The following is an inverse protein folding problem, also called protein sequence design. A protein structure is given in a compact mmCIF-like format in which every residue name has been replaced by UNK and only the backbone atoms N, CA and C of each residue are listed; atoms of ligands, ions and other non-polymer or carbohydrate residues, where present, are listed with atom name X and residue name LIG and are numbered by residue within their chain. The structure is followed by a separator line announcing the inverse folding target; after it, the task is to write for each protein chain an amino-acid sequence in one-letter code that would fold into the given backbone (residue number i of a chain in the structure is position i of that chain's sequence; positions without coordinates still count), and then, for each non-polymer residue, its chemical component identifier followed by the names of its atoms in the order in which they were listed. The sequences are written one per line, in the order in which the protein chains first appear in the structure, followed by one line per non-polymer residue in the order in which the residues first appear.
data_IF_310946879863
#
_entry.id   IF_310946879863
#
_cell.length_a   1.000
_cell.length_b   1.000
_cell.length_c   1.000
_cell.angle_alpha   90.00
_cell.angle_beta   90.00
_cell.angle_gamma   90.00
#
_symmetry.space_group_name_H-M   'P 1'
#
loop_
_entity.id
_entity.type
_entity.pdbx_description
1 polymer ?
#
# COMPACT_ATOMS: atom_id res chain seq x y z
N UNK A 1 -16.65 14.73 -13.33
CA UNK A 1 -16.67 15.74 -12.41
C UNK A 1 -17.99 15.19 -12.00
N UNK A 2 -18.90 14.16 -11.75
CA UNK A 2 -20.03 13.13 -11.50
C UNK A 2 -19.41 12.52 -9.94
N UNK A 3 -18.77 11.75 -10.33
CA UNK A 3 -18.00 10.78 -9.38
C UNK A 3 -17.40 11.36 -8.40
N UNK A 4 -16.54 12.81 -8.17
CA UNK A 4 -15.46 13.18 -7.64
C UNK A 4 -16.82 14.46 -6.21
N UNK A 5 -18.09 14.58 -7.15
CA UNK A 5 -19.18 15.22 -6.46
C UNK A 5 -20.10 14.24 -5.66
N UNK A 6 -20.04 12.94 -6.01
CA UNK A 6 -20.76 11.83 -5.30
C UNK A 6 -19.82 10.99 -4.16
N UNK A 7 -18.50 11.30 -4.54
CA UNK A 7 -17.44 10.57 -3.06
C UNK A 7 -17.80 12.23 -2.34
N UNK A 8 -17.31 13.32 -2.76
CA UNK A 8 -17.84 14.53 -1.46
C UNK A 8 -19.23 14.31 -0.56
N UNK A 9 -20.25 13.96 -1.40
CA UNK A 9 -21.42 13.72 -0.84
C UNK A 9 -21.27 12.75 -0.01
N UNK A 10 -20.99 11.71 0.43
CA UNK A 10 -20.74 10.27 0.65
C UNK A 10 -19.93 10.65 2.04
N UNK A 11 -18.98 11.17 2.03
CA UNK A 11 -18.39 11.63 3.57
C UNK A 11 -18.38 12.12 4.37
N UNK A 12 -19.14 13.39 3.58
CA UNK A 12 -19.42 14.52 4.02
C UNK A 12 -20.67 15.50 5.12
N UNK A 13 -21.75 14.60 4.57
CA UNK A 13 -23.25 14.95 4.99
C UNK A 13 -23.37 14.05 5.86
N UNK A 14 -23.68 12.49 5.16
CA UNK A 14 -24.98 11.39 6.49
C UNK A 14 -24.54 10.77 7.60
N UNK A 15 -22.90 10.56 7.47
CA UNK A 15 -22.50 9.79 8.60
C UNK A 15 -22.23 10.30 9.35
N UNK A 16 -21.74 12.02 9.26
CA UNK A 16 -21.98 12.74 10.48
C UNK A 16 -22.59 12.74 10.80
N UNK A 17 -23.96 13.17 10.41
CA UNK A 17 -25.42 13.76 10.51
C UNK A 17 -25.97 13.07 11.72
N UNK A 18 -25.69 11.45 11.05
CA UNK A 18 -26.47 10.33 11.61
C UNK A 18 -25.66 10.08 13.07
N UNK A 19 -24.69 10.01 13.17
CA UNK A 19 -24.01 9.96 14.51
C UNK A 19 -23.91 10.51 15.32
N UNK A 20 -24.23 12.09 14.94
CA UNK A 20 -24.60 13.14 15.93
C UNK A 20 -25.84 12.90 16.60
N UNK A 21 -26.68 12.61 15.59
CA UNK A 21 -28.45 12.25 15.78
C UNK A 21 -28.32 11.18 16.94
N UNK A 22 -28.25 9.83 16.11
CA UNK A 22 -28.25 8.81 16.75
C UNK A 22 -27.36 8.81 18.18
N UNK A 23 -26.16 9.15 18.55
CA UNK A 23 -25.67 8.90 19.52
C UNK A 23 -25.13 10.16 20.31
N UNK A 24 -24.91 11.85 19.85
CA UNK A 24 -24.92 12.53 20.39
C UNK A 24 -23.52 13.09 20.20
N UNK A 25 -22.52 12.46 19.44
CA UNK A 25 -21.38 12.25 19.11
C UNK A 25 -20.79 13.00 17.91
N UNK A 26 -19.30 13.88 17.58
CA UNK A 26 -19.38 14.46 16.54
C UNK A 26 -18.03 14.38 16.69
N UNK A 27 -17.75 13.98 15.13
CA UNK A 27 -15.86 13.77 14.85
C UNK A 27 -15.28 14.59 15.42
N UNK A 28 -13.80 14.15 15.74
CA UNK A 28 -12.85 15.08 15.83
C UNK A 28 -11.83 15.95 14.70
N UNK A 29 -12.05 14.89 13.47
CA UNK A 29 -11.40 14.94 12.85
C UNK A 29 -11.52 16.10 11.67
N UNK A 30 -10.67 17.12 11.25
CA UNK A 30 -11.27 18.35 10.62
C UNK A 30 -11.76 17.67 9.23
N UNK A 31 -12.29 18.54 7.88
CA UNK A 31 -12.78 18.90 6.99
C UNK A 31 -11.47 18.67 5.97
N UNK A 32 -10.36 19.67 6.25
CA UNK A 32 -9.27 19.67 5.18
C UNK A 32 -8.58 18.14 5.25
N UNK A 33 -8.81 17.41 6.89
CA UNK A 33 -7.82 16.31 7.00
C UNK A 33 -8.74 15.02 5.97
N UNK A 34 -10.01 14.90 6.17
CA UNK A 34 -11.10 14.27 5.50
C UNK A 34 -10.68 14.62 4.05
N UNK A 35 -11.04 15.66 3.52
CA UNK A 35 -10.50 15.99 2.01
C UNK A 35 -9.30 15.25 1.56
N UNK A 36 -8.50 15.84 2.23
CA UNK A 36 -6.85 14.89 2.08
C UNK A 36 -6.86 13.44 2.01
N UNK A 37 -7.39 12.37 2.71
CA UNK A 37 -7.64 11.26 2.90
C UNK A 37 -8.49 10.90 1.47
N UNK A 38 -9.07 11.22 1.07
CA UNK A 38 -10.26 11.36 -0.18
C UNK A 38 -9.22 11.36 -0.64
N UNK A 39 -8.46 12.15 -1.22
CA UNK A 39 -7.72 12.41 -2.57
C UNK A 39 -6.60 11.54 -2.62
N UNK A 40 -5.92 11.21 -1.68
CA UNK A 40 -4.95 10.21 -1.18
C UNK A 40 -5.58 8.96 -1.81
N UNK A 41 -6.80 8.37 -1.43
CA UNK A 41 -6.81 7.41 -2.16
C UNK A 41 -7.53 7.24 -3.17
N UNK A 42 -7.79 8.16 -3.94
CA UNK A 42 -8.35 8.37 -5.31
C UNK A 42 -6.69 8.77 -6.18
N UNK A 43 -5.60 9.33 -5.84
CA UNK A 43 -4.61 8.96 -6.25
C UNK A 43 -3.95 7.78 -6.36
N UNK A 44 -4.21 7.20 -4.89
CA UNK A 44 -3.63 5.45 -5.11
C UNK A 44 -4.76 4.65 -6.16
N UNK A 45 -6.21 4.68 -6.11
CA UNK A 45 -6.97 4.16 -6.90
C UNK A 45 -6.36 4.47 -8.47
N UNK A 46 -5.44 5.47 -9.28
CA UNK A 46 -5.48 6.33 -10.32
C UNK A 46 -6.31 7.02 -11.05
N UNK A 47 -6.94 7.75 -10.16
CA UNK A 47 -8.33 8.72 -10.59
C UNK A 47 -7.82 10.24 -9.79
N UNK A 48 -6.84 11.11 -9.40
CA UNK A 48 -5.91 11.56 -8.65
C UNK A 48 -6.99 13.20 -9.65
N UNK A 49 -7.75 13.06 -10.19
CA UNK A 49 -8.37 14.25 -10.69
C UNK A 49 -7.54 15.29 -11.49
N UNK A 50 -5.96 14.74 -11.98
CA UNK A 50 -5.96 15.84 -13.16
C UNK A 50 -5.51 15.16 -14.00
N UNK A 51 -5.92 13.97 -14.30
CA UNK A 51 -6.07 12.84 -15.72
C UNK A 51 -6.85 13.53 -16.69
N UNK A 52 -6.76 13.99 -17.50
CA UNK A 52 -7.41 14.72 -18.75
C UNK A 52 -7.12 14.02 -20.33
N UNK A 53 -7.87 13.27 -20.63
CA UNK A 53 -7.65 12.79 -22.22
C UNK A 53 -7.67 13.33 -23.19
N UNK A 54 -8.47 14.60 -22.84
CA UNK A 54 -8.40 15.52 -24.59
C UNK A 54 -6.90 15.92 -24.49
N UNK A 55 -6.35 16.26 -23.29
CA UNK A 55 -5.03 16.46 -22.96
C UNK A 55 -4.01 15.68 -23.36
N UNK A 56 -4.51 14.50 -23.72
CA UNK A 56 -3.39 13.07 -22.99
C UNK A 56 -2.97 12.48 -22.05
N UNK A 57 -3.33 13.70 -21.30
CA UNK A 57 -2.39 13.55 -20.18
C UNK A 57 -3.30 12.14 -18.76
N UNK A 58 -2.36 11.24 -18.83
CA UNK A 58 -1.96 9.71 -18.25
C UNK A 58 -1.64 9.74 -16.82
N UNK A 59 -2.17 9.27 -15.70
CA UNK A 59 -1.58 8.40 -14.85
C UNK A 59 -0.57 6.96 -14.85
N UNK A 60 0.76 7.47 -14.48
CA UNK A 60 1.20 5.90 -14.32
C UNK A 60 1.57 5.34 -13.33
N UNK A 61 0.28 5.21 -11.91
CA UNK A 61 -0.23 5.17 -10.55
C UNK A 61 1.05 5.21 -9.78
N UNK A 62 2.30 5.70 -9.92
CA UNK A 62 3.37 5.80 -8.98
C UNK A 62 3.32 6.02 -7.53
N UNK A 63 1.93 6.52 -7.33
CA UNK A 63 1.67 6.52 -5.60
C UNK A 63 1.31 4.84 -5.12
N UNK A 64 0.97 4.01 -5.90
CA UNK A 64 0.65 2.82 -5.94
C UNK A 64 2.10 1.57 -5.41
N UNK A 65 2.80 2.25 -6.35
CA UNK A 65 3.76 1.71 -6.30
C UNK A 65 5.08 1.63 -5.08
N UNK A 66 4.56 3.25 -4.84
CA UNK A 66 5.00 3.47 -3.24
C UNK A 66 4.70 2.92 -2.12
N UNK A 67 3.31 2.47 -1.77
CA UNK A 67 2.49 2.36 -1.06
C UNK A 67 2.95 0.85 -0.86
N UNK A 68 3.05 0.41 -2.41
CA UNK A 68 3.43 -1.62 -2.44
C UNK A 68 4.83 -1.87 -2.08
N UNK A 69 5.76 -1.07 -2.59
CA UNK A 69 6.80 -1.30 -1.95
C UNK A 69 7.51 -0.91 -0.50
N UNK A 70 6.84 -0.26 0.06
CA UNK A 70 6.92 0.09 1.65
C UNK A 70 6.15 -1.03 2.31
N UNK A 71 4.85 -1.17 2.01
CA UNK A 71 4.24 -2.50 2.38
C UNK A 71 5.10 -3.79 2.25
N UNK A 72 5.64 -4.22 1.09
CA UNK A 72 6.80 -5.45 0.23
C UNK A 72 8.18 -5.14 1.66
N UNK A 73 8.29 -3.85 1.72
CA UNK A 73 9.34 -4.23 2.17
C UNK A 73 9.34 -4.27 4.15
N UNK A 74 8.19 -3.90 4.45
CA UNK A 74 7.89 -3.85 6.20
C UNK A 74 7.60 -5.53 6.51
N UNK A 75 6.47 -5.95 5.27
CA UNK A 75 5.76 -7.77 5.72
C UNK A 75 6.74 -8.56 5.04
N UNK A 76 8.29 -8.32 4.66
CA UNK A 76 8.84 -9.33 3.80
C UNK A 76 9.19 -10.67 4.23
N UNK A 77 9.23 -10.62 5.53
CA UNK A 77 9.60 -12.09 6.96
C UNK A 77 9.10 -12.01 7.56
N UNK A 78 8.04 -11.20 8.23
CA UNK A 78 7.29 -11.40 9.23
C UNK A 78 6.60 -12.74 9.88
N UNK A 79 7.18 -13.10 10.75
CA UNK A 79 6.27 -13.87 11.35
C UNK A 79 6.10 -13.57 12.92
N UNK A 80 5.47 -14.23 13.25
CA UNK A 80 4.93 -13.92 15.10
C UNK A 80 4.58 -15.23 15.49
N UNK A 81 5.24 -15.76 16.57
CA UNK A 81 5.00 -16.73 17.41
C UNK A 81 4.54 -15.86 19.00
N UNK A 82 3.96 -17.57 19.30
CA UNK A 82 2.92 -17.11 20.68
C UNK A 82 3.48 -18.02 21.80
N UNK A 83 3.31 -17.41 22.67
CA UNK A 83 4.17 -18.43 24.10
C UNK A 83 2.65 -18.56 25.03
N UNK A 84 2.75 -19.34 26.03
CA UNK A 84 1.70 -19.38 26.59
C UNK A 84 0.45 -19.55 26.54
N UNK A 85 -0.46 -20.43 27.67
CA UNK A 85 -1.54 -21.17 27.61
C UNK A 85 -2.75 -21.01 26.34
N UNK A 86 -2.95 -19.88 25.80
CA UNK A 86 -3.64 -19.36 24.34
C UNK A 86 -2.61 -19.30 23.45
N UNK A 87 -1.10 -19.91 23.77
CA UNK A 87 -0.74 -19.77 22.18
C UNK A 87 -1.29 -20.53 20.81
N UNK A 88 -1.71 -21.71 20.93
CA UNK A 88 -2.35 -22.88 19.85
C UNK A 88 -3.49 -21.72 19.11
N UNK A 89 -4.20 -21.10 19.90
CA UNK A 89 -5.45 -20.63 18.97
C UNK A 89 -5.02 -19.10 18.82
N UNK A 90 -4.26 -18.44 19.04
CA UNK A 90 -3.69 -17.46 19.12
C UNK A 90 -3.12 -17.77 17.43
N UNK A 91 -1.69 -18.68 17.61
CA UNK A 91 -1.25 -18.78 16.43
C UNK A 91 -1.80 -19.40 15.10
N UNK A 92 -3.06 -20.19 15.65
CA UNK A 92 -4.03 -20.33 14.79
C UNK A 92 -4.97 -19.26 13.61
N UNK A 93 -5.38 -18.24 14.51
CA UNK A 93 -5.54 -16.93 14.42
C UNK A 93 -4.83 -15.96 13.38
N UNK A 94 -3.58 -16.00 13.80
CA UNK A 94 -2.36 -15.28 12.91
C UNK A 94 -2.44 -15.80 11.68
N UNK A 95 -2.11 -16.93 11.20
CA UNK A 95 -1.72 -17.79 10.30
C UNK A 95 -3.31 -17.49 9.49
N UNK A 96 -4.23 -18.07 9.73
CA UNK A 96 -5.46 -18.23 8.80
C UNK A 96 -6.43 -16.57 8.63
N UNK A 97 -6.14 -15.53 9.54
CA UNK A 97 -6.89 -14.39 9.59
C UNK A 97 -6.07 -13.34 9.43
N UNK A 98 -4.61 -13.21 9.73
CA UNK A 98 -4.30 -11.90 9.53
C UNK A 98 -3.15 -11.70 8.43
N UNK A 99 -2.19 -13.32 8.46
CA UNK A 99 -0.78 -13.37 7.74
C UNK A 99 -1.36 -13.30 6.34
N UNK A 100 -2.15 -13.64 5.96
CA UNK A 100 -2.43 -13.82 4.70
C UNK A 100 -2.91 -12.48 3.54
N UNK A 101 -3.38 -11.45 4.83
CA UNK A 101 -3.88 -10.29 4.30
C UNK A 101 -3.29 -9.16 4.94
N UNK A 102 -1.93 -9.29 5.47
CA UNK A 102 -1.36 -8.15 6.04
C UNK A 102 -0.98 -7.28 5.18
N UNK A 103 -0.01 -7.57 4.20
CA UNK A 103 0.64 -7.04 3.28
C UNK A 103 -0.44 -5.79 2.29
N UNK A 104 -1.20 -6.55 1.83
CA UNK A 104 -2.35 -5.76 1.15
C UNK A 104 -3.01 -4.88 2.50
N UNK A 105 -3.68 -5.28 3.45
CA UNK A 105 -3.57 -4.33 4.54
C UNK A 105 -3.04 -2.68 4.95
N UNK A 106 -1.76 -3.17 4.97
CA UNK A 106 -0.64 -2.49 5.18
C UNK A 106 -0.22 -1.46 3.90
N UNK A 107 -0.54 -1.74 2.74
CA UNK A 107 -0.49 -1.44 1.45
C UNK A 107 -1.67 -0.31 1.51
N UNK A 108 -2.67 -0.12 1.81
CA UNK A 108 -4.05 -0.04 1.81
C UNK A 108 -3.84 1.31 3.04
N UNK A 109 -3.25 0.96 4.37
CA UNK A 109 -2.95 1.76 5.07
C UNK A 109 -1.71 2.50 4.79
N UNK A 110 -0.50 2.51 4.16
CA UNK A 110 0.44 3.26 4.02
C UNK A 110 -0.25 4.71 2.78
N UNK A 111 -1.30 3.84 1.95
CA UNK A 111 -2.18 4.76 0.88
C UNK A 111 -3.15 5.87 1.90
N UNK A 112 -3.85 5.49 2.80
CA UNK A 112 -5.19 6.30 3.15
C UNK A 112 -4.54 7.32 4.60
N UNK A 113 -2.93 6.43 4.78
CA UNK A 113 -2.74 7.10 5.74
C UNK A 113 -3.15 6.64 7.25
N UNK A 114 -3.61 5.69 7.76
CA UNK A 114 -4.35 5.37 8.59
C UNK A 114 -5.94 4.09 7.89
N UNK A 115 -5.55 2.90 8.99
CA UNK A 115 -6.51 2.07 9.02
C UNK A 115 -6.73 1.22 10.09
N UNK A 116 -7.69 0.44 10.01
CA UNK A 116 -8.58 -0.25 11.25
C UNK A 116 -8.42 -1.64 10.80
N UNK A 117 -8.32 -2.41 11.90
CA UNK A 117 -8.21 -3.70 11.96
C UNK A 117 -8.61 -4.00 13.29
N UNK A 118 -10.18 -4.87 12.87
CA UNK A 118 -11.12 -5.01 14.33
C UNK A 118 -11.86 -6.24 13.73
N UNK A 119 -11.05 -7.44 14.96
CA UNK A 119 -11.38 -8.52 14.91
C UNK A 119 -12.97 -8.78 15.18
N UNK A 120 -13.94 -9.40 14.40
CA UNK A 120 -15.31 -9.57 14.50
C UNK A 120 -15.72 -11.22 15.10
N UNK A 121 -14.88 -12.01 15.84
CA UNK A 121 -15.03 -13.02 16.81
C UNK A 121 -15.14 -14.65 14.93
N UNK A 122 -15.28 -14.13 13.83
CA UNK A 122 -14.93 -14.80 12.54
C UNK A 122 -13.33 -14.90 11.68
N UNK A 123 -13.08 -14.00 11.81
CA UNK A 123 -11.61 -12.83 11.01
C UNK A 123 -11.51 -11.41 11.59
N UNK A 124 -11.14 -11.04 10.62
CA UNK A 124 -11.27 -9.03 10.81
C UNK A 124 -11.46 -8.58 9.69
N UNK A 125 -12.58 -7.30 10.11
CA UNK A 125 -13.38 -6.51 9.41
C UNK A 125 -11.62 -5.39 9.11
N UNK A 126 -11.75 -5.11 7.82
CA UNK A 126 -10.48 -4.24 7.95
C UNK A 126 -11.10 -3.14 7.12
N UNK A 127 -11.07 -2.06 8.09
CA UNK A 127 -11.61 -0.64 7.84
C UNK A 127 -10.59 0.27 7.48
N UNK A 128 -11.25 0.99 6.22
CA UNK A 128 -10.67 2.52 5.61
C UNK A 128 -11.10 3.96 6.31
N UNK A 129 -10.53 4.69 6.39
CA UNK A 129 -10.78 6.15 7.09
C UNK A 129 -12.36 6.53 6.44
N UNK A 130 -12.80 5.91 5.32
CA UNK A 130 -13.72 6.77 4.53
C UNK A 130 -15.45 5.87 5.67
N UNK A 131 -14.83 4.61 6.93
CA UNK A 131 -15.95 3.86 6.59
C UNK A 131 -15.67 3.99 8.67
N UNK A 132 -14.95 5.15 9.42
CA UNK A 132 -15.10 5.16 10.57
C UNK A 132 -14.88 6.51 10.87
N UNK A 133 -15.55 7.06 11.96
CA UNK A 133 -15.29 8.63 12.48
C UNK A 133 -14.65 8.47 14.31
N UNK A 134 -13.59 8.84 14.50
CA UNK A 134 -12.82 9.15 15.87
C UNK A 134 -14.11 9.98 16.36
N UNK A 135 -14.67 9.94 17.56
CA UNK A 135 -15.17 10.82 17.98
C UNK A 135 -14.87 11.32 19.47
N UNK A 136 -13.69 10.64 19.88
CA UNK A 136 -13.62 11.14 21.63
C UNK A 136 -11.96 10.46 21.65
N UNK A 137 -10.95 11.06 22.50
CA UNK A 137 -9.50 10.69 22.91
C UNK A 137 -9.48 11.32 24.43
N UNK A 138 -8.54 10.14 25.18
CA UNK A 138 -8.09 10.28 26.49
C UNK A 138 -7.50 11.26 26.74
N UNK A 139 -6.77 11.28 27.70
CA UNK A 139 -6.01 12.80 28.30
C UNK A 139 -4.36 12.09 27.79
N UNK A 140 -4.61 11.10 26.96
CA UNK A 140 -3.04 10.76 26.80
C UNK A 140 -2.94 10.50 25.03
N UNK A 141 -4.30 10.88 24.74
CA UNK A 141 -4.32 11.26 23.29
C UNK A 141 -4.78 10.07 22.79
N UNK A 142 -4.92 8.51 23.72
CA UNK A 142 -5.85 7.34 22.59
C UNK A 142 -6.68 7.81 22.59
N UNK A 143 -7.33 6.98 21.81
CA UNK A 143 -8.68 7.17 20.85
C UNK A 143 -9.85 6.11 22.36
N UNK A 144 -10.97 7.13 22.70
CA UNK A 144 -11.71 6.60 23.57
C UNK A 144 -13.19 6.45 23.24
N UNK A 145 -13.07 6.96 21.81
CA UNK A 145 -14.88 6.55 21.14
C UNK A 145 -14.61 6.65 19.54
N UNK A 146 -15.14 5.75 18.98
CA UNK A 146 -14.75 5.72 17.36
C UNK A 146 -16.61 4.87 17.23
N UNK A 147 -16.74 5.35 16.25
CA UNK A 147 -17.89 4.92 15.19
C UNK A 147 -17.69 4.58 14.06
N UNK A 148 -18.19 3.20 13.69
CA UNK A 148 -18.46 2.53 12.42
C UNK A 148 -19.29 2.28 11.50
N UNK A 149 -19.00 2.58 10.30
CA UNK A 149 -19.92 1.97 9.32
C UNK A 149 -19.96 0.73 8.80
N UNK A 150 -20.53 -0.06 8.75
CA UNK A 150 -20.61 -1.21 7.90
C UNK A 150 -21.95 -1.02 7.07
N UNK A 151 -21.72 -1.55 5.61
CA UNK A 151 -23.31 -1.65 4.61
C UNK A 151 -23.02 -2.61 3.78
N UNK A 152 -24.49 -2.84 3.62
CA UNK A 152 -24.57 -3.77 2.22
C UNK A 152 -25.87 -3.49 1.58
N UNK A 153 -26.32 -4.26 0.02
CA UNK A 153 -27.07 -3.90 -0.76
C UNK A 153 -27.86 -5.36 -0.70
N UNK A 154 -29.59 -5.38 -0.82
CA UNK A 154 -30.28 -6.41 -0.48
C UNK A 154 -31.21 -6.16 -1.66
N UNK A 155 -31.54 -7.03 -2.55
CA UNK A 155 -32.22 -6.50 -3.76
C UNK A 155 -32.10 -4.77 -4.26
N UNK A 156 -33.24 -3.82 -3.92
CA UNK A 156 -33.01 -2.83 -4.05
C UNK A 156 -32.74 -1.66 -3.13
N UNK A 157 -32.48 -2.52 -1.61
CA UNK A 157 -32.60 -1.62 -0.33
C UNK A 157 -30.60 -1.97 0.11
N UNK A 158 -30.87 -0.62 0.58
CA UNK A 158 -29.21 -0.06 1.08
C UNK A 158 -29.41 -0.51 2.55
N UNK A 159 -28.70 -1.22 3.17
CA UNK A 159 -28.74 -1.22 4.74
C UNK A 159 -27.33 -0.98 5.06
N UNK A 160 -27.40 0.15 6.17
CA UNK A 160 -26.21 0.56 6.69
C UNK A 160 -26.21 0.66 8.62
N UNK A 161 -25.04 -0.01 9.31
CA UNK A 161 -25.10 -0.08 10.66
C UNK A 161 -23.91 0.58 11.04
N UNK A 162 -24.66 1.26 11.98
CA UNK A 162 -23.80 2.17 12.72
C UNK A 162 -23.38 1.12 14.01
N UNK A 163 -21.79 1.21 14.37
CA UNK A 163 -21.36 0.85 15.44
C UNK A 163 -20.82 1.37 16.47
N UNK A 164 -20.82 2.21 17.97
CA UNK A 164 -20.43 2.72 18.54
C UNK A 164 -19.66 1.92 19.35
N UNK A 165 -18.52 2.39 19.46
CA UNK A 165 -17.32 2.12 20.49
C UNK A 165 -16.87 2.85 21.21
N UNK A 166 -17.10 3.03 22.89
CA UNK A 166 -16.80 3.75 24.12
C UNK A 166 -16.14 3.08 24.85
N UNK A 167 -15.60 4.21 26.09
CA UNK A 167 -15.48 3.49 27.35
C UNK A 167 -16.95 4.37 28.28
N UNK A 168 -18.10 4.40 28.73
CA UNK A 168 -19.24 4.76 29.28
C UNK A 168 -18.60 5.18 31.17
N UNK A 169 -17.93 4.65 31.66
CA UNK A 169 -16.81 4.60 32.53
C UNK A 169 -15.66 3.76 32.43
N UNK A 170 -14.63 4.62 33.83
CA UNK A 170 -13.31 3.64 33.37
C UNK A 170 -12.91 2.28 33.06
N UNK A 171 -14.32 1.23 34.27
CA UNK A 171 -14.34 -0.64 34.23
C UNK A 171 -15.54 -0.92 32.45
N UNK A 172 -16.00 0.00 31.92
CA UNK A 172 -16.67 -0.73 31.09
C UNK A 172 -16.96 -0.51 29.59
N UNK A 173 -16.62 -0.97 29.09
CA UNK A 173 -16.42 -0.76 27.55
C UNK A 173 -17.72 -1.10 26.86
N UNK A 174 -18.43 -0.84 26.39
CA UNK A 174 -19.92 -0.39 25.56
C UNK A 174 -19.71 -0.14 23.69
N UNK A 175 -20.31 -1.48 23.23
CA UNK A 175 -20.41 -1.35 21.99
C UNK A 175 -22.11 -1.02 21.46
N UNK A 176 -22.31 0.23 21.16
CA UNK A 176 -23.71 0.21 20.48
C UNK A 176 -24.04 0.04 19.08
N UNK A 177 -24.79 -0.67 18.67
CA UNK A 177 -25.36 -0.91 17.16
C UNK A 177 -26.82 -0.35 16.79
N UNK A 178 -26.70 0.35 15.52
CA UNK A 178 -27.84 0.94 15.29
C UNK A 178 -27.91 0.40 13.55
N UNK A 179 -28.94 0.33 12.90
CA UNK A 179 -29.19 -0.33 11.57
C UNK A 179 -30.23 0.62 11.20
N UNK A 180 -30.26 0.87 9.74
CA UNK A 180 -30.58 2.20 8.86
C UNK A 180 -31.23 1.17 7.90
N UNK A 181 -32.19 1.73 6.89
CA UNK A 181 -32.34 0.89 5.34
C UNK A 181 -32.63 2.25 4.93
N UNK A 182 -32.21 2.03 3.54
CA UNK A 182 -32.51 3.12 2.35
C UNK A 182 -32.93 2.75 1.21
N UNK A 183 -33.65 3.30 0.28
CA UNK A 183 -34.26 2.85 -1.16
C UNK A 183 -32.85 3.22 -2.30
N UNK A 184 -32.16 4.48 -1.61
CA UNK A 184 -30.86 4.91 -2.51
C UNK A 184 -29.15 4.69 -2.10
N UNK A 185 -28.82 4.82 -2.75
CA UNK A 185 -27.43 4.22 -2.31
C UNK A 185 -26.60 5.72 -1.65
N UNK A 186 -25.55 5.45 -0.59
CA UNK A 186 -25.32 6.72 -0.03
C UNK A 186 -25.86 7.38 0.71
N UNK A 187 -27.61 7.26 0.78
CA UNK A 187 -27.94 7.57 2.10
C UNK A 187 -28.28 6.44 3.25
N UNK A 188 -27.87 7.03 4.15
CA UNK A 188 -28.18 6.56 5.60
C UNK A 188 -29.57 5.42 5.93
N UNK A 189 -30.83 6.42 5.58
CA UNK A 189 -32.76 6.41 5.64
C UNK A 189 -32.98 5.88 7.16
N UNK A 190 -33.61 4.65 6.87
CA UNK A 190 -34.78 5.61 8.26
C UNK A 190 -34.16 3.96 9.48
N UNK A 191 -34.17 4.18 10.24
CA UNK A 191 -33.86 3.27 11.57
C UNK A 191 -34.73 1.95 10.81
N UNK A 192 -33.81 0.80 11.35
CA UNK A 192 -34.69 -0.70 11.21
C UNK A 192 -34.52 -1.84 12.43
N UNK A 193 -35.05 -2.49 12.45
CA UNK A 193 -34.80 -3.77 14.04
C UNK A 193 -33.09 -3.94 13.02
N UNK A 194 -32.47 -4.64 14.05
CA UNK A 194 -31.11 -5.28 13.76
C UNK A 194 -31.62 -6.88 13.17
N UNK A 195 -32.71 -7.15 13.78
CA UNK A 195 -33.01 -8.92 13.65
C UNK A 195 -33.46 -8.96 11.95
N UNK A 196 -34.30 -7.49 11.73
CA UNK A 196 -34.21 -7.53 9.87
C UNK A 196 -33.36 -7.09 9.09
N UNK A 197 -31.75 -7.71 9.49
CA UNK A 197 -31.02 -7.69 8.68
C UNK A 197 -30.24 -8.35 8.98
N UNK A 198 -28.82 -8.60 8.13
CA UNK A 198 -27.74 -9.49 8.10
C UNK A 198 -27.00 -9.56 9.49
N UNK A 199 -27.45 -8.62 10.42
CA UNK A 199 -26.73 -8.30 11.58
C UNK A 199 -27.53 -8.72 13.01
N UNK A 200 -28.27 -10.01 12.80
CA UNK A 200 -29.91 -10.34 12.92
C UNK A 200 -29.43 -10.41 14.67
N UNK A 201 -27.87 -10.97 15.03
CA UNK A 201 -27.17 -11.56 15.80
C UNK A 201 -26.35 -11.01 16.91
N UNK A 202 -26.91 -9.61 16.56
CA UNK A 202 -25.87 -8.49 17.44
C UNK A 202 -26.87 -7.79 18.54
N UNK A 203 -26.76 -7.46 19.34
CA UNK A 203 -27.68 -6.54 20.48
C UNK A 203 -27.46 -5.27 20.14
N UNK A 204 -28.46 -4.25 20.45
CA UNK A 204 -28.41 -2.79 20.45
C UNK A 204 -27.49 -2.41 20.92
N UNK A 205 -27.40 -2.71 22.63
CA UNK A 205 -26.01 -2.21 23.38
C UNK A 205 -25.35 -3.33 23.81
N UNK A 206 -24.10 -3.37 23.92
CA UNK A 206 -23.53 -4.44 24.73
C UNK A 206 -22.05 -4.04 25.89
N UNK A 207 -22.65 -4.09 26.53
CA UNK A 207 -21.21 -3.93 27.85
C UNK A 207 -20.06 -4.99 28.22
N UNK A 208 -19.23 -4.25 27.71
CA UNK A 208 -17.90 -5.70 27.53
C UNK A 208 -17.08 -5.55 28.77
N UNK A 209 -16.65 -6.86 29.78
CA UNK A 209 -16.12 -6.99 30.78
C UNK A 209 -15.20 -7.69 30.64
N UNK A 210 -14.14 -7.10 31.07
CA UNK A 210 -12.84 -9.07 31.04
C UNK A 210 -13.55 -10.00 31.91
N UNK A 211 -13.49 -11.75 31.78
CA UNK A 211 -14.28 -12.64 32.22
C UNK A 211 -13.58 -13.07 33.68
N UNK A 212 -13.06 -12.27 34.00
CA UNK A 212 -12.52 -12.03 35.39
C UNK A 212 -12.71 -10.54 36.11
N UNK A 213 -14.00 -9.87 35.85
CA UNK A 213 -15.01 -8.51 35.95
C UNK A 213 -13.39 -7.37 35.91
N UNK A 214 -12.61 -7.25 35.14
CA UNK A 214 -11.47 -6.49 35.40
C UNK A 214 -12.16 -5.82 34.42
N UNK A 215 -11.42 -4.87 33.94
CA UNK A 215 -11.78 -3.17 32.98
C UNK A 215 -11.08 -3.47 31.30
N UNK A 216 -11.31 -3.39 30.80
CA UNK A 216 -10.56 -3.31 29.63
C UNK A 216 -9.93 -2.33 28.98
N UNK A 217 -8.24 -2.56 28.64
CA UNK A 217 -7.71 -1.69 28.89
C UNK A 217 -7.38 -1.13 27.66
N UNK A 218 -7.50 -1.54 26.73
CA UNK A 218 -7.53 -0.87 25.32
C UNK A 218 -8.98 -1.07 23.88
N UNK A 219 -9.24 -0.32 23.13
CA UNK A 219 -10.05 -0.19 22.54
C UNK A 219 -9.81 -1.78 21.97
N UNK A 220 -11.01 -2.57 21.39
CA UNK A 220 -11.15 -3.69 20.77
C UNK A 220 -10.95 -3.15 19.38
N UNK A 221 -10.16 -3.14 18.60
CA UNK A 221 -9.48 -2.86 17.44
C UNK A 221 -8.01 -2.59 17.02
N UNK A 222 -7.36 -2.88 16.40
CA UNK A 222 -5.73 -2.52 15.72
C UNK A 222 -6.08 -1.53 14.95
N UNK A 223 -5.32 -0.34 15.75
CA UNK A 223 -5.22 1.16 14.43
C UNK A 223 -3.41 1.11 13.90
N UNK A 224 -3.39 0.99 12.91
CA UNK A 224 -2.33 1.33 12.17
C UNK A 224 -2.32 2.76 11.51
N UNK A 225 -1.30 3.64 12.19
CA UNK A 225 -0.91 4.77 11.87
C UNK A 225 -0.19 4.95 11.28
N UNK A 226 0.54 5.83 9.60
CA UNK A 226 1.76 6.36 9.46
C UNK A 226 2.34 7.04 10.47
N UNK A 227 3.69 6.24 10.84
CA UNK A 227 4.61 7.05 11.49
C UNK A 227 5.14 8.40 10.47
N UNK A 228 4.24 9.38 10.93
CA UNK A 228 4.42 10.53 10.47
C UNK A 228 4.32 11.90 11.08
N UNK A 229 4.29 12.95 11.08
CA UNK A 229 3.72 13.90 11.63
C UNK A 229 2.30 14.83 10.81
N UNK A 230 1.34 14.82 11.47
CA UNK A 230 0.42 15.33 10.47
C UNK A 230 0.19 17.20 10.85
N UNK A 231 0.82 17.72 9.39
CA UNK A 231 0.62 18.94 9.46
C UNK A 231 -0.67 19.51 8.77
N UNK A 232 -1.55 19.04 8.38
CA UNK A 232 -2.80 19.27 7.63
C UNK A 232 -3.89 19.33 9.30
N UNK A 233 -4.08 18.58 10.13
CA UNK A 233 -4.54 18.68 11.17
C UNK A 233 -3.82 17.96 12.53
N UNK A 234 -3.12 18.65 13.01
CA UNK A 234 -2.14 18.57 14.38
C UNK A 234 -2.96 17.96 15.61
N UNK A 235 -4.80 18.21 15.21
CA UNK A 235 -5.06 16.93 16.46
C UNK A 235 -6.07 16.07 16.17
N UNK A 236 -5.75 15.87 14.66
CA UNK A 236 -6.53 14.23 14.09
C UNK A 236 -5.55 13.73 15.02
N UNK A 237 -6.09 12.30 15.48
CA UNK A 237 -5.29 10.79 15.50
C UNK A 237 -4.70 10.22 14.05
N UNK A 238 -5.24 10.84 12.82
CA UNK A 238 -5.33 10.21 11.73
C UNK A 238 -3.67 10.24 11.09
N UNK A 239 -3.01 9.53 10.53
CA UNK A 239 -1.75 9.38 9.83
C UNK A 239 -1.79 10.25 8.18
N UNK A 240 -0.61 10.67 8.13
CA UNK A 240 -0.93 11.37 6.30
C UNK A 240 -0.57 10.22 5.67
N UNK A 241 -0.77 10.09 4.23
CA UNK A 241 -0.72 9.14 3.03
C UNK A 241 1.38 9.26 3.13
N UNK A 242 1.66 7.93 2.93
CA UNK A 242 3.44 7.43 2.49
C UNK A 242 3.89 8.50 1.73
N UNK A 243 2.55 9.14 1.01
CA UNK A 243 3.09 10.08 -0.36
C UNK A 243 2.65 11.83 -0.37
N UNK A 244 1.90 11.81 1.03
CA UNK A 244 1.13 13.11 1.68
C UNK A 244 2.20 14.64 0.65
N UNK A 245 3.47 14.35 0.96
CA UNK A 245 4.36 15.48 0.58
C UNK A 245 4.57 16.08 -0.66
N UNK A 246 4.15 14.41 -1.68
CA UNK A 246 4.45 14.28 -2.80
C UNK A 246 4.01 14.22 -3.92
N UNK A 247 2.50 14.82 -3.02
CA UNK A 247 1.47 14.85 -4.88
C UNK A 247 1.53 15.71 -5.38
N UNK A 248 2.25 16.90 -5.38
CA UNK A 248 2.27 17.77 -6.72
C UNK A 248 3.71 17.28 -7.68
N UNK A 249 4.66 16.89 -6.96
CA UNK A 249 5.64 16.16 -8.01
C UNK A 249 5.32 14.88 -8.84
N UNK A 250 4.09 14.26 -8.06
CA UNK A 250 3.31 12.99 -8.62
C UNK A 250 2.30 13.39 -9.96
N UNK A 251 1.82 14.57 -9.83
CA UNK A 251 1.20 15.09 -11.15
C UNK A 251 2.42 15.62 -11.92
N UNK A 252 3.16 16.48 -11.49
CA UNK A 252 4.38 16.86 -12.36
C UNK A 252 5.35 15.58 -12.84
N UNK A 253 5.07 14.13 -12.35
CA UNK A 253 5.30 13.17 -13.01
C UNK A 253 4.21 12.63 -13.91
N UNK A 254 3.61 12.41 -13.74
CA UNK A 254 2.16 12.27 -14.72
C UNK A 254 2.60 12.85 -16.11
N UNK A 255 2.36 13.82 -16.09
CA UNK A 255 2.53 15.68 -17.07
C UNK A 255 3.55 14.99 -17.96
N UNK A 256 5.07 14.75 -16.92
CA UNK A 256 6.22 14.58 -17.76
C UNK A 256 6.12 13.55 -18.61
N UNK A 257 5.81 12.36 -17.89
CA UNK A 257 5.71 10.67 -18.74
C UNK A 257 4.49 10.98 -19.55
N UNK A 258 3.85 11.64 -19.67
CA UNK A 258 2.46 11.75 -20.67
C UNK A 258 3.31 12.53 -21.52
N UNK A 259 3.74 13.78 -21.77
CA UNK A 259 4.51 14.86 -22.71
C UNK A 259 5.78 13.81 -23.51
N UNK A 260 6.23 13.24 -23.09
CA UNK A 260 7.46 11.75 -23.60
C UNK A 260 6.78 11.14 -24.26
N UNK A 261 5.67 10.58 -24.13
CA UNK A 261 5.36 9.56 -24.64
C UNK A 261 4.33 10.32 -26.47
N UNK A 262 4.08 11.35 -25.97
CA UNK A 262 3.31 12.38 -27.20
C UNK A 262 4.56 12.85 -28.42
N UNK A 263 5.53 12.94 -27.77
CA UNK A 263 7.25 13.60 -28.52
C UNK A 263 7.46 12.47 -29.05
N UNK A 264 7.41 11.02 -28.57
CA UNK A 264 7.96 9.79 -29.25
C UNK A 264 6.82 9.65 -30.28
N UNK A 265 5.75 10.05 -30.25
CA UNK A 265 4.70 9.59 -31.35
C UNK A 265 4.55 11.18 -32.22
N UNK A 266 5.04 12.32 -32.05
CA UNK A 266 4.89 13.37 -32.83
C UNK A 266 6.53 13.47 -33.61
N UNK A 267 7.23 12.93 -32.76
CA UNK A 267 8.65 12.42 -33.67
C UNK A 267 9.08 11.61 -35.05
N UNK A 268 7.74 11.19 -35.68
CA UNK A 268 8.03 10.52 -36.34
C UNK A 268 8.39 11.24 -37.97
N UNK A 269 8.75 10.78 -38.79
CA UNK A 269 9.59 11.35 -39.54
C UNK A 269 8.19 11.58 -41.01
N UNK A 270 8.38 12.99 -40.83
CA UNK A 270 7.26 13.38 -41.97
C UNK A 270 8.05 14.22 -43.31
N UNK A 271 7.43 13.52 -44.27
CA UNK A 271 7.93 14.06 -45.69
C UNK A 271 6.90 14.82 -46.22
N UNK A 272 6.87 16.08 -46.71
CA UNK A 272 6.00 16.70 -47.28
C UNK A 272 5.89 16.86 -48.59
N UNK A 273 5.54 16.37 -49.33
CA UNK A 273 5.63 16.16 -51.29
C UNK A 273 4.94 17.17 -51.73
N UNK A 274 5.17 18.04 -52.97
CA UNK A 274 4.27 18.30 -53.94
C UNK A 274 2.97 17.35 -54.55
N UNK A 275 1.71 17.72 -54.14
CA UNK A 275 0.62 17.04 -54.36
C UNK A 275 0.94 17.04 -56.26
N UNK A 276 1.41 17.57 -57.24
CA UNK A 276 2.11 17.79 -58.48
C UNK A 276 2.60 16.57 -58.86
N UNK A 277 4.12 15.85 -57.91
CA UNK A 277 4.66 14.90 -57.82
C UNK A 277 3.70 13.57 -57.68
N UNK A 278 2.75 13.47 -57.19
CA UNK A 278 1.82 12.24 -56.55
C UNK A 278 0.77 12.23 -57.48
N UNK A 279 0.19 12.92 -58.82
CA UNK A 279 -0.85 12.46 -59.74
C UNK A 279 -0.36 11.93 -60.71
N UNK A 280 -1.07 10.69 -60.89
CA UNK A 280 -1.14 10.00 -61.78
C UNK A 280 -1.79 10.30 -63.26
N UNK A 281 -1.68 9.83 -64.20
CA UNK A 281 -2.05 9.74 -65.53
C UNK A 281 -3.30 10.23 -65.13
N UNK A 282 -4.51 11.11 -65.79
CA UNK A 282 -5.90 11.26 -65.56
C UNK A 282 -6.55 9.77 -66.52
N UNK A 283 -7.48 9.42 -65.69
CA UNK A 283 -8.77 8.42 -66.39
C UNK A 283 -9.69 9.01 -67.14
N UNK A 284 -10.21 9.09 -67.93
CA UNK A 284 -11.97 9.08 -67.85
C UNK A 284 -12.70 7.89 -67.40
N UNK A 285 -13.62 8.62 -66.66
CA UNK A 285 -15.09 7.71 -65.99
C UNK A 285 -15.72 6.99 -67.56
N UNK A 286 -16.40 6.21 -66.85
CA UNK A 286 -17.71 5.90 -68.11
C UNK A 286 -18.40 7.40 -68.62
N UNK A 287 -18.52 7.99 -68.17
CA UNK A 287 -19.10 9.14 -68.08
C UNK A 287 -18.50 9.79 -68.81
N UNK A 288 -17.04 9.53 -69.45
CA UNK A 288 -16.12 10.68 -69.88
C UNK A 288 -15.57 11.88 -69.30
N UNK A 289 -15.91 11.76 -67.40
CA UNK A 289 -15.22 12.44 -66.75
C UNK A 289 -13.91 12.42 -66.30
N UNK A 290 -13.36 13.80 -66.32
CA UNK A 290 -11.89 13.45 -66.01
C UNK A 290 -11.59 13.25 -64.24
N UNK A 291 -11.13 11.71 -64.33
CA UNK A 291 -11.01 11.21 -62.67
C UNK A 291 -9.10 11.65 -62.69
N UNK A 292 -8.64 12.30 -61.81
CA UNK A 292 -7.68 12.55 -61.19
C UNK A 292 -7.23 11.15 -60.11
N UNK A 293 -6.24 10.91 -60.41
CA UNK A 293 -5.86 10.16 -59.65
C UNK A 293 -4.30 10.03 -58.95
N UNK A 294 -4.06 9.58 -57.76
CA UNK A 294 -3.02 9.76 -56.89
C UNK A 294 -2.13 8.49 -56.78
N UNK A 295 -1.07 8.99 -56.31
CA UNK A 295 -0.14 7.66 -55.50
C UNK A 295 -0.26 7.27 -54.38
N UNK A 296 -0.82 5.69 -53.91
CA UNK A 296 -1.34 5.72 -52.50
C UNK A 296 -0.18 5.76 -51.56
N UNK A 297 0.16 7.00 -51.30
CA UNK A 297 1.22 7.10 -50.44
C UNK A 297 1.45 6.87 -48.97
N UNK A 298 2.38 6.45 -48.07
CA UNK A 298 2.89 5.77 -46.95
C UNK A 298 2.50 6.75 -45.80
N UNK A 299 1.87 6.65 -44.50
CA UNK A 299 0.84 7.31 -43.61
C UNK A 299 2.38 8.48 -43.26
N UNK A 300 3.65 8.14 -43.13
CA UNK A 300 4.72 9.61 -43.51
C UNK A 300 4.54 10.25 -44.23
N UNK A 301 3.88 10.26 -45.43
CA UNK A 301 4.63 11.48 -46.71
C UNK A 301 2.69 12.12 -46.89
N UNK A 302 3.04 13.13 -46.42
CA UNK A 302 1.31 14.03 -46.73
C UNK A 302 2.12 15.24 -48.27
N UNK A 303 0.58 15.19 -48.79
CA UNK A 303 0.61 16.07 -49.91
C UNK A 303 -0.08 17.45 -49.35
N UNK A 304 1.17 18.65 -49.92
CA UNK A 304 0.65 19.92 -49.78
C UNK A 304 0.65 20.71 -50.76
N UNK A 305 -0.70 21.26 -51.14
CA UNK A 305 -0.70 22.13 -52.23
C UNK A 305 0.46 23.43 -51.97
N UNK A 306 0.98 23.61 -53.26
CA UNK A 306 2.55 24.81 -52.96
C UNK A 306 1.50 25.63 -54.10
N UNK A 307 1.61 26.55 -53.35
CA UNK A 307 1.45 28.61 -54.91
C UNK A 307 2.44 29.00 -55.12
N UNK A 308 3.94 27.94 -55.26
CA UNK A 308 4.84 27.89 -55.98
C UNK A 308 5.08 27.44 -57.30
N UNK A 309 5.60 28.15 -57.97
CA UNK A 309 6.07 27.31 -59.78
C UNK A 309 6.72 26.29 -59.49
N UNK A 310 7.84 26.17 -58.28
CA UNK A 310 8.53 25.21 -57.92
C UNK A 310 8.20 24.35 -57.04
N UNK A 311 8.50 23.00 -57.63
CA UNK A 311 7.73 21.45 -57.07
C UNK A 311 8.43 21.47 -55.59
N UNK A 312 8.10 21.05 -54.73
CA UNK A 312 8.16 21.11 -52.84
C UNK A 312 8.10 20.06 -52.46
N UNK A 313 9.69 19.51 -52.19
CA UNK A 313 9.72 18.68 -51.30
C UNK A 313 10.57 18.82 -49.64
N UNK A 314 10.08 18.34 -49.09
CA UNK A 314 10.88 19.27 -47.18
C UNK A 314 10.48 17.42 -46.51
N UNK A 315 11.61 17.32 -46.17
CA UNK A 315 11.69 15.87 -44.93
C UNK A 315 11.62 16.57 -43.72
N UNK A 316 10.76 16.50 -43.17
CA UNK A 316 10.61 17.05 -41.24
C UNK A 316 11.06 15.68 -40.56
N UNK A 317 12.38 15.73 -39.83
CA UNK A 317 13.21 14.64 -39.05
C UNK A 317 13.43 15.11 -37.57
N UNK A 318 11.84 15.55 -36.64
CA UNK A 318 12.60 16.00 -35.48
C UNK A 318 13.48 15.38 -34.66
N UNK A 319 14.40 15.67 -33.74
CA UNK A 319 15.39 14.91 -32.92
C UNK A 319 14.46 15.06 -31.76
N UNK A 320 14.55 13.51 -31.51
CA UNK A 320 14.19 13.24 -29.69
C UNK A 320 15.00 14.00 -28.64
N UNK A 321 14.82 14.46 -27.39
CA UNK A 321 15.50 14.87 -26.42
C UNK A 321 15.44 14.16 -25.35
N UNK A 322 15.31 12.60 -26.17
CA UNK A 322 14.83 11.51 -25.05
C UNK A 322 16.26 11.63 -23.52
N UNK A 323 17.26 12.11 -24.06
CA UNK A 323 18.57 11.58 -22.57
C UNK A 323 18.22 12.94 -21.56
N UNK A 324 17.70 14.04 -22.13
CA UNK A 324 16.90 15.45 -21.42
C UNK A 324 15.68 15.17 -20.39
N UNK A 325 14.87 14.39 -21.45
CA UNK A 325 13.61 13.86 -20.79
C UNK A 325 13.66 12.90 -19.77
N UNK A 326 14.53 12.04 -19.64
CA UNK A 326 14.74 10.81 -18.95
C UNK A 326 15.41 11.56 -17.55
N UNK A 327 16.74 12.68 -17.62
CA UNK A 327 17.29 12.73 -16.57
C UNK A 327 15.77 13.81 -15.59
N UNK A 328 15.22 14.38 -16.67
CA UNK A 328 13.95 14.97 -15.76
C UNK A 328 13.08 14.13 -15.37
N UNK A 329 12.66 13.06 -15.65
CA UNK A 329 11.89 12.14 -14.92
C UNK A 329 12.94 11.27 -13.78
N UNK A 330 13.83 11.20 -14.05
CA UNK A 330 14.67 10.77 -12.98
C UNK A 330 14.99 11.85 -11.77
N UNK A 331 15.00 12.74 -12.29
CA UNK A 331 15.18 13.72 -10.80
C UNK A 331 13.81 14.17 -10.13
N UNK A 332 12.49 14.05 -11.05
CA UNK A 332 11.15 13.64 -9.97
C UNK A 332 11.52 12.27 -9.54
N UNK A 333 11.35 11.14 -9.75
CA UNK A 333 11.05 10.06 -8.99
C UNK A 333 11.72 10.00 -7.64
N UNK A 334 13.53 10.40 -8.03
CA UNK A 334 14.35 10.76 -6.65
C UNK A 334 14.36 11.81 -5.86
N UNK A 335 13.64 13.28 -6.70
CA UNK A 335 12.57 13.40 -5.34
C UNK A 335 11.21 13.21 -4.55
N UNK A 336 10.41 12.51 -5.48
CA UNK A 336 9.56 11.90 -4.90
C UNK A 336 9.79 10.88 -3.66
N UNK A 337 10.77 9.87 -3.88
CA UNK A 337 11.39 8.73 -3.19
C UNK A 337 11.81 10.08 -2.22
N UNK A 338 12.41 10.82 -2.34
CA UNK A 338 13.43 11.54 -0.98
C UNK A 338 11.80 12.29 -0.08
N UNK A 339 11.12 12.20 -0.74
CA UNK A 339 9.55 13.14 0.33
C UNK A 339 8.92 12.12 0.95
N UNK A 340 9.02 10.74 0.08
CA UNK A 340 8.33 9.65 1.14
C UNK A 340 9.62 9.15 1.43
N UNK A 341 10.39 9.39 2.20
CA UNK A 341 10.91 8.86 3.14
C UNK A 341 12.37 7.64 2.62
N UNK A 342 12.70 7.47 1.54
CA UNK A 342 13.41 6.81 0.52
C UNK A 342 14.58 7.10 0.70
N UNK A 343 15.41 6.27 0.41
CA UNK A 343 16.88 7.43 0.02
C UNK A 343 16.74 7.17 -1.41
N UNK A 344 17.82 8.52 -1.61
CA UNK A 344 18.32 9.20 -3.01
C UNK A 344 18.42 8.05 -3.92
N UNK A 345 17.34 8.06 -5.32
CA UNK A 345 17.94 7.47 -6.40
C UNK A 345 17.60 6.18 -6.12
N UNK A 346 15.96 5.44 -5.12
CA UNK A 346 15.51 4.45 -4.76
C UNK A 346 14.73 4.33 -5.89
N UNK A 347 14.24 5.38 -6.52
CA UNK A 347 13.58 5.06 -7.72
C UNK A 347 14.10 5.78 -9.05
N UNK A 348 14.77 5.41 -9.48
CA UNK A 348 15.44 5.64 -10.93
C UNK A 348 15.06 4.49 -12.24
N UNK A 349 15.33 5.15 -13.39
CA UNK A 349 14.91 4.32 -14.75
C UNK A 349 16.01 3.78 -15.35
N UNK A 350 17.77 4.21 -14.82
CA UNK A 350 18.19 4.17 -14.90
C UNK A 350 19.36 2.94 -14.09
N UNK A 351 19.91 1.95 -14.54
CA UNK A 351 20.60 0.91 -13.76
C UNK A 351 21.39 1.87 -13.09
N UNK A 352 22.42 1.50 -12.06
CA UNK A 352 23.69 2.07 -11.54
C UNK A 352 24.81 0.85 -12.07
N UNK A 353 25.49 1.72 -12.83
CA UNK A 353 26.32 0.72 -13.57
C UNK A 353 27.88 1.48 -13.06
N UNK A 354 28.13 0.75 -12.00
CA UNK A 354 29.12 0.60 -11.34
C UNK A 354 29.23 -0.05 -10.19
N UNK A 355 30.31 -0.48 -9.61
CA UNK A 355 31.11 -1.36 -8.31
C UNK A 355 30.95 -0.84 -7.10
N UNK A 356 29.98 -0.70 -6.73
CA UNK A 356 29.36 -0.22 -5.13
C UNK A 356 29.60 -0.91 -4.00
N UNK A 357 30.77 -0.30 -3.38
CA UNK A 357 30.97 -1.33 -2.00
C UNK A 357 30.25 -1.12 -1.58
N UNK A 358 29.57 -2.33 -0.40
CA UNK A 358 28.76 -2.60 0.42
C UNK A 358 28.56 -1.81 1.80
N UNK A 359 29.31 -0.87 2.05
CA UNK A 359 29.13 -0.09 3.47
C UNK A 359 28.99 1.08 2.57
N UNK A 360 28.99 1.32 1.46
CA UNK A 360 28.34 2.73 0.50
C UNK A 360 26.85 2.64 0.19
N UNK A 361 26.30 0.71 0.05
CA UNK A 361 24.95 1.05 0.07
C UNK A 361 24.44 0.77 0.91
N UNK A 362 25.12 0.29 2.17
CA UNK A 362 24.20 0.29 3.93
C UNK A 362 24.64 1.88 3.87
N UNK A 363 25.22 3.08 3.85
CA UNK A 363 25.12 4.51 4.49
C UNK A 363 23.90 5.10 3.31
N UNK A 364 23.87 5.05 2.11
CA UNK A 364 23.20 5.21 1.18
C UNK A 364 21.73 5.10 0.87
N UNK A 365 21.19 3.45 1.95
CA UNK A 365 19.86 3.16 2.21
C UNK A 365 19.39 3.20 3.87
N UNK A 366 20.12 4.07 4.61
CA UNK A 366 19.49 4.41 5.61
C UNK A 366 18.23 4.82 5.86
N UNK A 367 17.72 5.77 4.96
CA UNK A 367 16.71 6.66 5.39
C UNK A 367 15.57 5.69 4.64
N UNK A 368 15.81 4.58 3.45
CA UNK A 368 14.82 3.91 3.50
C UNK A 368 14.57 2.36 4.68
N UNK A 369 15.62 1.94 5.40
CA UNK A 369 15.57 1.64 6.50
C UNK A 369 14.91 1.34 7.82
N UNK A 370 15.10 3.10 8.27
CA UNK A 370 14.53 3.75 8.97
C UNK A 370 13.13 4.00 9.07
N UNK A 371 12.93 4.18 7.71
CA UNK A 371 11.23 4.31 7.19
C UNK A 371 10.14 2.96 7.33
N UNK A 372 11.41 2.07 7.03
CA UNK A 372 10.70 0.57 6.76
C UNK A 372 10.21 0.07 8.41
N UNK A 373 11.55 0.70 9.55
CA UNK A 373 11.50 0.06 11.00
C UNK A 373 10.63 0.63 11.57
N UNK A 374 10.11 2.24 11.51
CA UNK A 374 8.89 3.34 11.93
C UNK A 374 7.69 2.79 11.87
N UNK A 375 7.59 1.82 10.11
CA UNK A 375 6.59 1.70 9.92
C UNK A 375 6.46 0.12 10.62
N UNK A 376 6.81 -1.06 10.48
CA UNK A 376 7.08 -1.43 11.45
C UNK A 376 6.80 -1.71 13.09
N UNK A 377 6.90 -0.83 13.64
CA UNK A 377 6.82 -0.42 15.02
C UNK A 377 5.50 0.20 15.48
N UNK A 378 4.78 0.68 14.24
CA UNK A 378 3.77 1.03 14.28
C UNK A 378 2.50 0.17 13.51
N UNK A 379 2.93 -0.94 12.94
CA UNK A 379 2.24 -2.21 12.38
C UNK A 379 2.56 -2.80 14.07
N UNK A 380 3.67 -3.15 14.41
CA UNK A 380 3.63 -4.03 15.40
C UNK A 380 2.38 -4.05 16.73
N UNK A 381 2.21 -2.17 16.99
CA UNK A 381 1.64 -1.52 17.84
C UNK A 381 -0.31 -1.80 17.31
N UNK A 382 -0.13 -1.82 16.17
CA UNK A 382 -1.67 -2.35 15.55
C UNK A 382 -1.91 -3.84 15.88
N UNK A 383 -1.02 -4.60 15.53
CA UNK A 383 -1.04 -6.09 15.62
C UNK A 383 -1.89 -6.82 16.96
N UNK A 384 -0.70 -5.79 18.30
CA UNK A 384 -0.85 -6.24 19.84
C UNK A 384 -2.15 -5.92 19.49
N UNK A 385 -2.10 -4.78 19.62
CA UNK A 385 -4.48 -4.26 19.72
C UNK A 385 -5.19 -5.17 19.53
N UNK A 386 -4.71 -5.81 17.98
CA UNK A 386 -6.09 -7.45 17.50
C UNK A 386 -5.75 -7.82 18.21
N UNK A 387 -4.54 -8.80 18.40
CA UNK A 387 -4.19 -9.78 19.28
C UNK A 387 -5.10 -9.59 21.36
N UNK A 388 -4.78 -8.46 21.42
CA UNK A 388 -5.63 -8.30 22.82
C UNK A 388 -7.23 -8.42 22.39
N UNK A 389 -8.22 -7.99 21.40
CA UNK A 389 -9.19 -7.77 21.25
C UNK A 389 -9.44 -9.04 20.61
N UNK A 390 -9.09 -9.58 20.13
CA UNK A 390 -9.17 -11.15 20.00
C UNK A 390 -9.17 -11.91 21.20
N UNK A 391 -8.24 -11.77 21.89
CA UNK A 391 -7.92 -12.67 23.55
C UNK A 391 -9.42 -12.02 24.28
N UNK A 392 -9.40 -11.03 24.13
CA UNK A 392 -11.19 -10.35 24.55
C UNK A 392 -12.30 -11.15 24.05
N UNK A 393 -12.05 -11.42 22.62
CA UNK A 393 -13.53 -12.34 22.56
C UNK A 393 -13.28 -13.49 22.53
N UNK A 394 -12.10 -14.49 22.71
CA UNK A 394 -12.01 -15.56 22.98
C UNK A 394 -12.89 -15.76 24.46
N UNK A 395 -12.25 -15.03 25.58
CA UNK A 395 -12.94 -14.93 26.86
C UNK A 395 -14.52 -14.69 27.03
N UNK A 396 -14.97 -13.86 26.01
CA UNK A 396 -16.39 -13.87 26.06
C UNK A 396 -17.28 -14.72 24.99
N UNK A 397 -16.93 -15.54 24.64
CA UNK A 397 -17.57 -16.40 23.41
C UNK A 397 -17.10 -17.81 23.76
N UNK A 398 -16.16 -18.35 25.17
CA UNK A 398 -16.16 -19.47 25.71
C UNK A 398 -15.78 -21.09 25.00
N UNK A 399 -14.89 -20.23 23.52
CA UNK A 399 -14.74 -21.64 22.96
C UNK A 399 -13.24 -22.20 22.75
N UNK A 400 -12.61 -21.06 23.73
CA UNK A 400 -11.25 -21.68 23.75
C UNK A 400 -10.54 -21.94 25.42
N UNK A 401 -9.54 -21.85 25.58
CA UNK A 401 -8.91 -22.18 26.80
C UNK A 401 -8.61 -20.86 27.89
N UNK A 402 -9.14 -20.26 28.58
CA UNK A 402 -8.23 -18.96 29.07
C UNK A 402 -7.30 -18.84 29.46
N UNK A 403 -6.28 -18.09 29.42
CA UNK A 403 -5.19 -18.24 29.64
C UNK A 403 -4.41 -16.63 29.16
N UNK A 404 -3.01 -16.39 29.29
CA UNK A 404 -2.29 -15.28 29.00
C UNK A 404 -1.67 -16.37 27.90
N UNK A 405 -1.16 -14.90 26.62
CA UNK A 405 -0.26 -15.18 25.90
C UNK A 405 0.61 -14.32 25.70
N UNK A 406 2.03 -14.45 25.18
CA UNK A 406 2.75 -13.36 24.65
C UNK A 406 3.43 -13.76 23.31
N UNK A 407 3.17 -12.49 22.62
CA UNK A 407 3.80 -12.14 21.34
C UNK A 407 4.57 -11.94 21.03
N UNK A 408 5.44 -12.60 20.14
CA UNK A 408 7.36 -12.41 19.75
C UNK A 408 7.22 -12.11 17.93
N UNK A 409 7.93 -11.14 17.63
CA UNK A 409 7.45 -10.59 16.19
C UNK A 409 9.00 -10.86 15.38
N UNK A 410 9.26 -11.54 14.45
CA UNK A 410 10.46 -11.57 13.88
C UNK A 410 10.19 -10.72 12.69
N UNK A 411 10.47 -9.66 12.22
CA UNK A 411 10.13 -9.14 11.01
C UNK A 411 11.44 -9.59 9.51
N UNK A 412 12.09 -9.91 10.38
CA UNK A 412 13.44 -10.21 9.44
C UNK A 412 15.00 -8.99 9.05
N UNK A 413 15.91 -9.33 8.88
CA UNK A 413 16.48 -8.27 8.53
C UNK A 413 16.40 -7.60 7.22
N UNK A 414 16.22 -6.26 7.25
CA UNK A 414 15.69 -5.56 5.98
C UNK A 414 17.11 -5.62 5.07
N UNK A 415 18.36 -5.35 5.37
CA UNK A 415 19.90 -5.14 5.08
C UNK A 415 20.56 -6.79 4.79
N UNK A 416 19.94 -7.97 5.16
CA UNK A 416 20.43 -8.95 4.96
C UNK A 416 20.76 -9.24 3.88
N UNK A 417 21.96 -8.93 3.73
CA UNK A 417 22.58 -9.14 1.94
C UNK A 417 23.27 -11.12 2.52
N UNK A 418 22.43 -11.98 1.83
CA UNK A 418 22.93 -13.25 2.07
C UNK A 418 24.30 -14.00 1.76
N UNK A 419 25.23 -12.97 0.78
CA UNK A 419 26.36 -13.41 0.57
C UNK A 419 27.29 -12.93 1.47
N UNK A 420 27.52 -11.38 1.44
CA UNK A 420 28.05 -11.14 2.46
C UNK A 420 28.10 -11.47 4.08
N UNK A 421 26.70 -12.14 4.70
CA UNK A 421 26.80 -12.91 5.91
C UNK A 421 27.03 -14.37 5.41
N UNK A 422 27.08 -14.38 4.65
CA UNK A 422 27.88 -16.48 4.28
C UNK A 422 29.19 -16.27 4.40
N UNK A 423 30.08 -14.64 3.72
CA UNK A 423 31.38 -14.53 3.81
C UNK A 423 31.49 -14.04 5.17
N UNK A 424 30.71 -13.85 6.14
CA UNK A 424 31.12 -13.18 6.98
C UNK A 424 31.32 -14.20 7.86
N UNK A 425 30.32 -15.17 8.00
CA UNK A 425 30.23 -16.70 8.59
C UNK A 425 31.00 -17.31 8.41
N UNK A 426 31.77 -18.24 6.82
CA UNK A 426 32.85 -18.37 6.62
C UNK A 426 33.89 -18.01 7.32
N UNK A 427 34.16 -16.76 7.58
CA UNK A 427 35.82 -15.94 7.83
C UNK A 427 35.51 -16.46 9.75
N UNK A 428 34.45 -16.81 10.29
CA UNK A 428 34.21 -16.87 11.94
C UNK A 428 34.52 -18.24 11.82
N UNK A 429 33.83 -19.45 10.95
CA UNK A 429 34.08 -20.91 10.98
C UNK A 429 35.49 -21.03 10.46
N UNK A 430 36.56 -20.01 9.64
CA UNK A 430 37.98 -20.45 9.36
C UNK A 430 38.61 -20.38 10.01
N UNK A 431 38.41 -18.65 11.25
CA UNK A 431 38.86 -18.16 12.01
C UNK A 431 38.72 -19.42 13.37
N UNK A 432 37.81 -20.72 13.09
CA UNK A 432 38.07 -21.58 14.45
C UNK A 432 36.93 -20.55 15.48
N UNK A 433 36.11 -19.29 15.10
CA UNK A 433 35.25 -18.81 16.36
C UNK A 433 33.81 -20.10 16.64
N UNK A 434 33.52 -20.53 15.27
CA UNK A 434 32.29 -20.77 15.39
C UNK A 434 32.03 -22.03 14.72
N UNK A 435 31.42 -23.31 14.67
CA UNK A 435 31.49 -25.00 14.33
C UNK A 435 31.24 -24.69 13.09
N UNK A 436 31.90 -25.40 12.37
CA UNK A 436 31.42 -25.41 10.67
C UNK A 436 30.00 -25.72 10.34
N UNK A 437 29.54 -27.07 11.26
CA UNK A 437 27.92 -27.49 11.51
C UNK A 437 27.03 -26.55 11.41
N UNK A 438 27.03 -25.28 12.34
CA UNK A 438 26.27 -24.02 12.54
C UNK A 438 25.84 -23.42 11.02
N UNK A 439 27.09 -23.20 10.21
CA UNK A 439 27.31 -22.30 9.09
C UNK A 439 26.60 -23.69 7.97
N UNK A 440 26.55 -24.72 7.78
CA UNK A 440 25.62 -25.74 6.99
C UNK A 440 24.25 -25.77 7.66
N UNK A 441 23.78 -25.60 8.70
CA UNK A 441 22.65 -25.69 9.19
C UNK A 441 21.97 -24.28 8.78
N UNK A 442 22.69 -22.89 9.08
CA UNK A 442 22.04 -21.64 8.54
C UNK A 442 22.26 -21.38 7.06
N UNK A 443 23.80 -21.92 6.16
CA UNK A 443 23.39 -21.46 4.63
C UNK A 443 23.08 -22.75 3.74
N UNK A 444 22.98 -23.97 4.37
CA UNK A 444 22.70 -25.08 3.34
C UNK A 444 21.90 -25.51 3.36
N UNK A 445 20.75 -25.36 4.72
CA UNK A 445 20.02 -26.10 4.82
C UNK A 445 19.92 -27.42 5.47
N UNK A 446 20.90 -27.85 5.90
CA UNK A 446 20.88 -28.82 6.76
C UNK A 446 20.45 -29.09 7.94
N UNK A 447 20.05 -29.97 8.31
CA UNK A 447 18.98 -30.46 9.77
C UNK A 447 20.65 -30.71 10.74
N UNK A 448 20.17 -30.06 12.16
CA UNK A 448 21.07 -30.14 12.97
C UNK A 448 22.30 -31.04 12.90
N UNK A 449 21.31 -32.38 13.24
CA UNK A 449 22.02 -34.33 12.74
C UNK A 449 22.87 -34.44 11.15
N UNK A 450 22.24 -33.95 10.50
CA UNK A 450 23.29 -34.23 9.33
C UNK A 450 24.05 -32.96 8.86
N UNK A 451 24.21 -32.15 9.60
CA UNK A 451 25.42 -30.74 9.40
C UNK A 451 26.23 -31.39 10.71
N UNK A 452 25.90 -31.63 11.57
CA UNK A 452 26.99 -32.34 12.84
C UNK A 452 27.98 -33.74 11.79
N UNK A 453 26.42 -34.69 11.77
CA UNK A 453 27.68 -35.48 10.78
C UNK A 453 28.69 -35.36 9.47
N UNK A 454 28.08 -34.59 8.89
CA UNK A 454 28.56 -33.62 7.82
C UNK A 454 30.35 -33.04 7.80
N UNK A 455 30.26 -31.94 9.19
CA UNK A 455 31.43 -31.55 9.94
C UNK A 455 32.13 -32.80 10.32
N UNK A 456 32.09 -34.03 11.02
CA UNK A 456 32.89 -34.93 11.75
C UNK A 456 33.55 -35.83 10.77
N UNK A 457 32.88 -35.88 9.87
CA UNK A 457 33.14 -36.72 8.38
C UNK A 457 34.49 -35.75 7.71
N UNK A 458 33.92 -34.55 7.30
CA UNK A 458 35.09 -33.20 6.94
C UNK A 458 36.25 -33.66 7.72
N UNK A 459 35.96 -33.55 9.30
CA UNK A 459 37.06 -33.37 10.26
C UNK A 459 37.92 -34.40 10.41
N UNK A 460 37.54 -35.79 10.12
CA UNK A 460 38.19 -37.19 10.12
C UNK A 460 39.08 -37.74 8.50
N UNK A 461 38.78 -36.83 7.50
CA UNK A 461 38.74 -37.16 6.69
C UNK A 461 40.49 -35.94 6.29
N UNK A 462 40.11 -34.81 6.82
CA UNK A 462 41.44 -33.88 6.94
C UNK A 462 42.26 -34.65 8.13
N UNK A 463 42.34 -34.92 8.83
CA UNK A 463 43.18 -35.86 9.39
C UNK A 463 43.72 -37.05 9.43
N UNK A 464 42.94 -37.88 7.95
CA UNK A 464 43.59 -38.66 7.16
C UNK A 464 44.69 -38.16 6.44
N UNK A 465 43.91 -37.40 5.88
CA UNK A 465 45.36 -36.72 4.60
C UNK A 465 46.62 -35.97 5.18
N UNK A 466 46.32 -35.28 6.88
CA UNK A 466 47.74 -34.68 7.08
C UNK A 466 49.14 -36.19 7.96
N UNK A 467 47.78 -37.16 8.28
CA UNK A 467 48.85 -38.43 8.67
C UNK A 467 49.33 -39.07 7.48
N UNK A 468 49.29 -38.61 6.28
CA UNK A 468 49.84 -39.25 5.15
C UNK A 468 50.94 -38.38 4.89
N UNK A 469 50.76 -37.21 5.34
CA UNK A 469 51.83 -36.58 4.73
C UNK A 469 52.90 -36.96 5.96
N UNK A 470 52.53 -37.20 7.30
CA UNK A 470 53.66 -37.11 8.38
C UNK A 470 54.17 -38.30 8.64
N UNK A 471 54.22 -39.67 7.78
CA UNK A 471 54.85 -40.60 7.36
C UNK A 471 55.95 -40.51 5.76
N UNK A 472 55.78 -39.64 5.50
CA UNK A 472 57.51 -39.30 4.49
C UNK A 472 58.48 -38.35 5.46
#
# INVERSE_FOLDING_TARGET
MGFIKWLKGWWNGLFKSEAKNEFGVSGITSGSMQDAVQKWILIYRGDPGWTDEEAGIRTIKFAKVICGEVARLATLAIDVQFDGSRAEYMQGFWEKSVKRHLREWLEHGCAAGTVILKPNGKGIDFVLPDRFEIVGKDENGNISGIVFQDSYRDGDLFYTKLEYHRYETEDTYVVSNRAYVSGNEGEIGKPVDLKLTKWDNLQPDVSIVKKNGGAIDSMLFGLFRMPSSNDIDMNSPLGLSVFANAVEELRDLDVAYSRNAEEISDSRKIVLIDERLTMLPAKKDKLGNTIRQYVRLPHFVRNVMGESEKEFYQEINPQLNTETRQQGINNLLSLIGCKCGFSNGYFVLDEKTGMVTATQVESDDRRTIQLIKDVRDALQQCLDAVFYAQSVFADLYGGTPSGEYEATYDFGDITYNYEEDKLRWWGYVTAGKVPFWTYLMKFEGYSEKEAKELSLAAQEEYKEEQGLFDEE
#
